data_IF_877316768362
#
_entry.id   IF_877316768362
#
_cell.length_a   1.000
_cell.length_b   1.000
_cell.length_c   1.000
_cell.angle_alpha   90.00
_cell.angle_beta   90.00
_cell.angle_gamma   90.00
#
_symmetry.space_group_name_H-M   'P 1'
#
loop_
_entity.id
_entity.type
_entity.pdbx_description
1 polymer ?
#
# COMPACT_ATOMS: atom_id res chain seq x y z
N UNK A 1 21.36 3.87 8.05
CA UNK A 1 19.80 4.75 8.38
C UNK A 1 19.64 3.54 7.30
N UNK A 2 18.23 3.10 7.56
CA UNK A 2 17.21 1.86 6.81
C UNK A 2 16.56 2.97 6.28
N UNK A 3 16.36 3.48 5.17
CA UNK A 3 15.45 4.19 4.55
C UNK A 3 14.87 3.25 3.81
N UNK A 4 13.52 3.09 4.12
CA UNK A 4 12.83 2.39 2.71
C UNK A 4 11.94 3.09 1.99
N UNK A 5 11.99 2.54 0.99
CA UNK A 5 11.19 3.21 -0.68
C UNK A 5 9.75 2.03 -0.73
N UNK A 6 8.87 3.39 -0.90
CA UNK A 6 7.74 2.61 -1.08
C UNK A 6 7.39 3.25 -2.65
N UNK A 7 6.36 2.28 -3.13
CA UNK A 7 5.84 2.53 -4.48
C UNK A 7 4.53 2.38 -4.34
N UNK A 8 3.77 3.07 -4.65
CA UNK A 8 2.08 2.70 -4.99
C UNK A 8 1.60 3.23 -6.16
N UNK A 9 0.40 2.19 -6.16
CA UNK A 9 -0.28 2.81 -8.19
C UNK A 9 -0.83 4.39 -7.99
N UNK A 10 -1.57 4.67 -6.67
CA UNK A 10 -2.42 6.04 -6.88
C UNK A 10 -1.88 7.29 -5.68
N UNK A 11 -2.56 8.12 -5.54
CA UNK A 11 -2.23 9.07 -4.76
C UNK A 11 -2.62 9.20 -3.65
N UNK A 12 -4.00 8.40 -3.70
CA UNK A 12 -4.63 8.16 -2.46
C UNK A 12 -3.89 7.01 -1.97
N UNK A 13 -2.91 6.41 -2.72
CA UNK A 13 -2.18 5.14 -1.90
C UNK A 13 -1.13 5.79 -1.42
N UNK A 14 -0.46 6.77 -2.17
CA UNK A 14 0.52 7.45 -1.30
C UNK A 14 -0.09 8.34 -0.67
N UNK A 15 -1.20 9.08 0.10
CA UNK A 15 -1.32 9.36 0.99
C UNK A 15 -1.65 8.89 2.06
N UNK A 16 -2.23 7.39 1.69
CA UNK A 16 -2.87 6.74 3.05
C UNK A 16 -1.19 5.90 3.66
N UNK A 17 0.32 5.37 3.06
CA UNK A 17 1.07 5.40 3.56
C UNK A 17 1.84 5.73 3.83
N UNK A 18 1.77 7.53 3.29
CA UNK A 18 2.67 8.80 3.95
C UNK A 18 1.95 8.84 5.74
N UNK A 19 0.37 8.83 5.64
CA UNK A 19 -0.32 8.63 6.76
C UNK A 19 0.03 7.67 7.62
N UNK A 20 0.61 6.55 7.86
CA UNK A 20 0.68 5.34 8.30
C UNK A 20 2.11 5.63 8.67
N UNK A 21 3.08 5.75 7.66
CA UNK A 21 4.73 6.27 8.13
C UNK A 21 4.47 7.72 8.70
N UNK A 22 3.77 8.46 8.91
CA UNK A 22 3.80 9.25 9.92
C UNK A 22 3.52 8.76 11.59
N UNK A 23 2.58 8.07 11.63
CA UNK A 23 1.52 7.59 12.57
C UNK A 23 3.01 6.85 13.13
N UNK A 24 3.42 5.98 12.52
CA UNK A 24 4.76 5.29 13.22
C UNK A 24 6.10 5.48 12.83
N UNK A 25 5.95 6.87 12.60
CA UNK A 25 7.26 7.76 12.73
C UNK A 25 8.71 6.83 11.48
N UNK A 26 8.38 6.46 11.00
CA UNK A 26 8.83 5.12 9.94
C UNK A 26 9.46 5.91 8.75
N UNK A 27 11.06 6.04 8.67
CA UNK A 27 11.44 6.82 7.77
C UNK A 27 11.47 6.07 6.42
N UNK A 28 10.43 6.88 5.77
CA UNK A 28 10.05 5.94 3.88
C UNK A 28 9.75 6.88 3.09
N UNK A 29 10.36 7.04 1.78
CA UNK A 29 9.82 7.83 0.91
C UNK A 29 8.78 7.34 -0.01
N UNK A 30 8.04 7.70 -0.77
CA UNK A 30 6.35 6.95 -1.41
C UNK A 30 6.61 7.68 -2.74
N UNK A 31 6.39 6.93 -3.59
CA UNK A 31 6.81 7.12 -5.07
C UNK A 31 5.32 6.57 -5.75
N UNK A 32 4.77 7.07 -6.68
CA UNK A 32 3.93 6.50 -7.38
C UNK A 32 4.52 5.88 -8.79
N UNK A 33 3.85 4.62 -9.19
CA UNK A 33 4.12 4.02 -10.75
C UNK A 33 3.32 4.30 -11.45
N UNK A 34 1.69 5.22 -11.20
CA UNK A 34 0.56 5.31 -12.11
C UNK A 34 0.06 4.17 -12.57
N UNK A 35 -0.70 3.18 -12.23
CA UNK A 35 -1.46 1.85 -12.78
C UNK A 35 -0.34 1.15 -12.78
N UNK A 36 -0.28 -0.40 -13.22
CA UNK A 36 0.38 -1.57 -13.45
C UNK A 36 1.92 -1.27 -14.25
N UNK A 37 2.72 -0.48 -13.93
CA UNK A 37 3.59 -0.74 -15.17
C UNK A 37 5.19 -1.41 -14.51
N UNK A 38 5.53 -2.28 -14.54
CA UNK A 38 6.92 -2.78 -14.17
C UNK A 38 7.69 -2.30 -14.26
N UNK A 39 8.00 -1.78 -15.91
CA UNK A 39 9.66 -0.81 -16.32
C UNK A 39 9.70 -0.13 -15.49
N UNK A 40 8.84 1.02 -14.91
CA UNK A 40 8.84 1.90 -14.04
C UNK A 40 8.73 1.82 -12.96
N UNK A 41 8.44 0.58 -12.51
CA UNK A 41 9.12 0.07 -10.77
C UNK A 41 10.71 -0.18 -11.31
N UNK A 42 11.31 -0.98 -12.37
CA UNK A 42 12.58 -1.12 -12.17
C UNK A 42 13.35 0.17 -12.40
N UNK A 43 12.66 1.07 -13.40
CA UNK A 43 13.58 2.33 -13.49
C UNK A 43 13.36 3.48 -12.16
N UNK A 44 12.55 3.07 -11.22
CA UNK A 44 12.81 4.20 -10.21
C UNK A 44 13.42 2.93 -8.97
N UNK A 45 13.36 2.17 -9.39
CA UNK A 45 14.29 1.19 -8.21
C UNK A 45 16.08 1.76 -8.81
N UNK A 46 16.12 1.68 -10.11
CA UNK A 46 17.88 1.84 -10.22
C UNK A 46 17.93 3.30 -9.69
N UNK A 47 16.95 4.36 -10.11
CA UNK A 47 17.28 5.87 -10.01
C UNK A 47 17.39 6.23 -8.53
N UNK A 48 17.04 5.21 -7.40
CA UNK A 48 17.24 5.19 -6.01
C UNK A 48 18.15 4.05 -5.70
N UNK A 49 18.82 3.35 -6.50
CA UNK A 49 19.97 2.75 -6.46
C UNK A 49 20.94 3.35 -4.83
N UNK A 50 21.53 2.67 -3.47
CA UNK A 50 22.66 3.45 -3.03
C UNK A 50 21.56 4.17 -2.06
N UNK A 51 20.66 4.72 -2.00
CA UNK A 51 19.83 5.39 -1.65
C UNK A 51 18.78 5.20 -0.07
N UNK A 52 18.57 3.47 -0.79
CA UNK A 52 17.63 3.08 -0.03
C UNK A 52 18.34 1.57 0.06
N UNK A 53 17.85 1.00 0.95
CA UNK A 53 18.32 -0.19 1.43
C UNK A 53 17.12 -1.49 1.02
N UNK A 54 16.25 -0.75 1.36
CA UNK A 54 14.68 -1.58 1.01
C UNK A 54 13.81 -0.80 0.62
N UNK A 55 13.07 -1.61 -0.43
CA UNK A 55 11.86 -0.90 -1.27
C UNK A 55 10.60 -2.04 -0.95
N UNK A 56 9.47 -1.73 -1.29
CA UNK A 56 7.81 -2.30 -0.88
C UNK A 56 7.33 -1.69 -2.09
N UNK A 57 6.77 -2.37 -2.68
CA UNK A 57 5.69 -2.30 -3.69
C UNK A 57 4.28 -3.07 -3.53
N UNK A 58 3.52 -1.92 -3.51
CA UNK A 58 2.07 -2.19 -2.86
C UNK A 58 1.41 -2.14 -4.54
N UNK A 59 0.49 -3.55 -4.53
CA UNK A 59 -0.24 -3.97 -5.62
C UNK A 59 -1.34 -4.57 -5.52
N UNK A 60 -2.27 -3.88 -6.05
CA UNK A 60 -3.96 -3.99 -5.96
C UNK A 60 -3.98 -5.35 -7.06
N UNK A 61 -4.66 -6.28 -6.64
CA UNK A 61 -5.21 -7.83 -7.31
C UNK A 61 -5.77 -7.33 -8.19
N UNK A 62 -7.01 -6.79 -7.89
CA UNK A 62 -8.64 -6.78 -8.36
C UNK A 62 -8.69 -5.52 -9.18
N UNK A 63 -8.63 -5.33 -10.12
CA UNK A 63 -9.77 -4.96 -11.45
C UNK A 63 -10.58 -5.85 -12.22
N UNK A 64 -11.57 -5.64 -12.12
CA UNK A 64 -12.26 -7.03 -12.63
C UNK A 64 -11.45 -7.19 -14.31
N UNK A 65 -10.97 -8.65 -14.77
CA UNK A 65 -10.58 -8.79 -15.83
C UNK A 65 -9.15 -8.63 -16.32
N UNK A 66 -8.31 -8.75 -15.25
CA UNK A 66 -6.80 -8.17 -15.91
C UNK A 66 -5.85 -9.38 -15.13
N UNK A 67 -5.31 -10.76 -15.76
CA UNK A 67 -3.87 -11.14 -15.09
C UNK A 67 -3.06 -10.66 -14.42
N UNK A 68 -3.29 -9.80 -13.29
CA UNK A 68 -2.58 -9.74 -11.96
C UNK A 68 -1.65 -10.75 -11.65
N UNK A 69 -1.99 -12.02 -12.00
CA UNK A 69 -0.90 -12.48 -11.16
C UNK A 69 0.35 -12.38 -12.25
N UNK A 70 0.29 -12.93 -13.60
CA UNK A 70 1.20 -13.07 -14.33
C UNK A 70 2.23 -11.73 -14.56
N UNK A 71 1.35 -10.72 -14.39
CA UNK A 71 1.91 -9.56 -13.89
C UNK A 71 2.80 -9.42 -12.77
N UNK A 72 2.19 -9.49 -11.57
CA UNK A 72 3.34 -9.04 -10.21
C UNK A 72 4.26 -10.97 -10.21
N UNK A 73 4.17 -11.70 -10.98
CA UNK A 73 5.22 -12.43 -11.51
C UNK A 73 6.45 -12.29 -12.29
N UNK A 74 6.11 -11.42 -13.57
CA UNK A 74 6.71 -10.74 -14.33
C UNK A 74 7.67 -9.71 -13.78
N UNK A 75 6.84 -8.71 -12.26
CA UNK A 75 7.62 -7.85 -11.84
C UNK A 75 8.38 -8.82 -10.55
N UNK A 76 8.05 -9.55 -9.78
CA UNK A 76 9.19 -10.47 -9.25
C UNK A 76 10.45 -10.95 -9.67
N UNK A 77 10.35 -12.25 -10.81
CA UNK A 77 11.12 -12.05 -11.78
C UNK A 77 12.14 -10.81 -11.82
N UNK A 78 12.10 -9.89 -12.75
CA UNK A 78 12.97 -8.60 -13.07
C UNK A 78 13.30 -8.03 -11.43
N UNK A 79 12.80 -8.17 -10.59
CA UNK A 79 13.22 -7.80 -9.29
C UNK A 79 14.05 -8.31 -8.31
N UNK A 80 14.36 -9.87 -8.84
CA UNK A 80 15.24 -10.50 -8.10
C UNK A 80 16.62 -10.55 -8.97
N UNK A 81 16.49 -10.01 -10.33
CA UNK A 81 17.81 -9.17 -10.57
C UNK A 81 18.67 -8.37 -9.98
N UNK A 82 17.83 -7.55 -9.33
CA UNK A 82 18.36 -6.05 -8.19
C UNK A 82 18.08 -6.67 -7.13
N UNK A 83 17.76 -7.74 -6.64
CA UNK A 83 18.30 -7.92 -5.20
C UNK A 83 19.45 -8.51 -5.17
N UNK A 84 20.21 -8.76 -5.84
CA UNK A 84 21.81 -9.27 -5.99
C UNK A 84 22.72 -8.02 -5.86
N UNK A 85 21.99 -6.99 -5.70
CA UNK A 85 22.38 -5.27 -5.87
C UNK A 85 22.34 -5.25 -4.22
N UNK A 86 21.80 -5.91 -3.63
CA UNK A 86 21.93 -5.54 -2.20
C UNK A 86 20.77 -4.74 -1.68
N UNK A 87 19.77 -4.58 -2.45
CA UNK A 87 18.80 -4.02 -2.07
C UNK A 87 17.39 -4.94 -1.95
N UNK A 88 17.19 -4.99 -0.06
CA UNK A 88 15.66 -5.82 -0.32
C UNK A 88 14.61 -5.58 -0.25
N UNK A 89 14.08 -6.52 -1.40
CA UNK A 89 12.62 -5.84 -2.34
C UNK A 89 11.78 -6.75 -1.45
N UNK A 90 10.54 -6.26 -1.31
CA UNK A 90 9.23 -6.79 -0.93
C UNK A 90 8.12 -6.34 -1.55
N UNK A 91 7.55 -7.52 -2.30
CA UNK A 91 5.90 -7.29 -3.12
C UNK A 91 4.77 -7.58 -2.15
N UNK A 92 3.67 -6.34 -1.70
CA UNK A 92 2.71 -7.07 -1.26
C UNK A 92 1.37 -6.69 -1.75
N UNK A 93 0.69 -7.27 -2.60
CA UNK A 93 -0.35 -7.90 -2.76
C UNK A 93 -1.91 -7.41 -2.15
N UNK A 94 -2.90 -6.51 -2.24
CA UNK A 94 -3.65 -6.38 -1.33
C UNK A 94 -4.68 -6.98 -2.78
N UNK A 95 -5.42 -7.46 -1.51
CA UNK A 95 -6.93 -8.28 -2.62
C UNK A 95 -7.20 -7.76 -3.05
N UNK A 96 -7.70 -6.39 -2.58
CA UNK A 96 -9.21 -5.60 -3.28
C UNK A 96 -7.82 -4.38 -3.80
N UNK A 97 -7.99 -3.44 -2.77
CA UNK A 97 -7.99 -1.83 -2.51
C UNK A 97 -7.10 -1.71 -1.20
N UNK A 98 -6.36 -0.79 -1.35
CA UNK A 98 -6.34 -0.07 0.56
C UNK A 98 -6.94 0.39 1.54
N UNK A 99 -8.34 0.41 0.55
CA UNK A 99 -9.88 0.85 1.35
C UNK A 99 -9.72 -0.58 2.29
N UNK A 100 -9.42 -1.82 1.79
CA UNK A 100 -9.96 -2.54 2.65
C UNK A 100 -8.78 -2.95 4.31
N UNK A 101 -7.31 -2.08 4.43
CA UNK A 101 -6.74 -1.61 5.53
C UNK A 101 -7.70 -0.25 5.90
N UNK A 102 -8.19 0.48 5.14
CA UNK A 102 -8.78 1.61 6.22
C UNK A 102 -10.08 0.67 6.98
N UNK A 103 -10.43 0.14 5.96
CA UNK A 103 -11.87 -0.71 6.48
C UNK A 103 -11.46 -1.82 7.82
N UNK A 104 -10.12 -2.42 7.65
CA UNK A 104 -9.58 -2.54 8.64
C UNK A 104 -9.61 -2.13 10.23
N UNK A 105 -8.96 -1.05 9.58
CA UNK A 105 -8.95 0.01 11.33
C UNK A 105 -9.72 0.27 11.49
N UNK A 106 -11.08 0.50 11.02
CA UNK A 106 -12.09 1.17 11.18
C UNK A 106 -12.73 -0.15 11.86
N UNK A 107 -12.40 -1.46 12.29
CA UNK A 107 -13.09 -2.33 13.06
C UNK A 107 -13.92 -3.18 12.15
N UNK A 108 -14.05 -2.72 10.74
CA UNK A 108 -14.91 -3.70 9.51
C UNK A 108 -14.98 -4.99 9.67
N UNK A 109 -15.09 -6.43 9.60
CA UNK A 109 -15.07 -7.51 9.28
C UNK A 109 -15.00 -8.13 7.94
N UNK A 110 -13.47 -8.86 7.94
CA UNK A 110 -13.13 -9.60 6.59
C UNK A 110 -13.15 -8.60 5.25
N UNK A 111 -12.47 -7.33 5.56
CA UNK A 111 -12.47 -6.15 4.61
C UNK A 111 -11.66 -6.63 3.12
N UNK A 112 -10.99 -7.38 3.65
CA UNK A 112 -9.89 -7.78 1.89
C UNK A 112 -10.87 -8.51 0.98
N UNK A 113 -12.78 -8.88 1.50
CA UNK A 113 -13.39 -9.93 0.82
C UNK A 113 -14.69 -9.49 0.43
N UNK A 114 -14.52 -7.92 0.91
CA UNK A 114 -14.87 -7.40 0.37
C UNK A 114 -15.06 -6.78 -0.97
N UNK A 115 -16.09 -7.10 -1.97
CA UNK A 115 -15.79 -6.65 -3.68
C UNK A 115 -15.50 -5.48 -4.04
N UNK A 116 -15.90 -4.62 -3.10
CA UNK A 116 -15.87 -2.87 -3.54
C UNK A 116 -15.58 -1.91 -2.23
N UNK A 117 -14.32 -2.05 -1.50
CA UNK A 117 -13.88 -1.38 -0.87
C UNK A 117 -13.97 -0.05 -0.34
N UNK A 118 -13.84 0.75 -1.72
CA UNK A 118 -14.10 2.26 -2.00
C UNK A 118 -15.64 2.52 -1.42
N UNK A 119 -16.26 1.53 -2.12
CA UNK A 119 -17.78 2.33 -2.07
C UNK A 119 -18.45 1.82 -0.39
N UNK A 120 -17.68 0.37 0.28
CA UNK A 120 -18.03 0.26 1.67
C UNK A 120 -17.96 1.44 2.57
N UNK A 121 -16.21 2.18 1.95
CA UNK A 121 -16.04 3.12 2.87
C UNK A 121 -16.54 4.16 2.95
N UNK A 122 -16.73 4.45 1.84
CA UNK A 122 -17.92 5.59 1.16
C UNK A 122 -19.29 5.65 2.55
N UNK A 123 -19.86 4.56 2.35
CA UNK A 123 -21.17 4.15 2.64
C UNK A 123 -20.76 4.48 4.13
N UNK A 124 -20.02 3.80 4.73
CA UNK A 124 -19.40 3.67 6.14
C UNK A 124 -19.19 5.21 6.89
N UNK A 125 -18.69 6.24 5.82
CA UNK A 125 -18.26 7.92 6.27
C UNK A 125 -19.51 8.85 6.25
N UNK A 126 -20.00 8.63 5.16
CA UNK A 126 -22.01 8.94 5.12
C UNK A 126 -22.49 8.86 6.34
N UNK A 127 -22.37 6.86 6.64
CA UNK A 127 -23.45 6.80 8.23
C UNK A 127 -22.75 7.60 9.18
N UNK A 128 -21.17 8.29 9.45
CA UNK A 128 -20.83 8.88 10.44
C UNK A 128 -21.13 10.26 10.05
N UNK A 129 -21.87 10.88 9.43
CA UNK A 129 -22.34 12.33 9.02
C UNK A 129 -21.13 13.02 8.20
N UNK A 130 -19.89 12.41 7.90
CA UNK A 130 -18.85 12.99 6.79
C UNK A 130 -19.21 12.95 5.64
N UNK A 131 -19.20 13.70 5.01
CA UNK A 131 -18.73 13.97 3.44
C UNK A 131 -17.53 13.21 3.17
N UNK A 132 -17.74 12.23 2.32
CA UNK A 132 -16.94 11.70 2.11
C UNK A 132 -16.14 11.91 0.32
N UNK A 133 -15.06 12.02 0.27
CA UNK A 133 -14.83 12.55 -1.43
C UNK A 133 -13.55 12.22 -0.70
N UNK A 134 -13.07 11.05 -2.10
CA UNK A 134 -11.55 10.24 -2.41
C UNK A 134 -10.56 11.07 -2.39
N UNK A 135 -9.82 11.62 -1.52
CA UNK A 135 -8.78 12.33 -2.02
C UNK A 135 -7.78 11.89 -1.18
N UNK A 136 -6.20 12.23 -1.73
CA UNK A 136 -4.82 11.99 -1.00
C UNK A 136 -4.89 12.25 0.64
N UNK A 137 -5.30 13.94 0.72
CA UNK A 137 -5.12 14.55 2.04
C UNK A 137 -6.30 14.10 3.49
N UNK A 138 -7.26 13.17 2.84
CA UNK A 138 -8.51 12.83 3.54
C UNK A 138 -7.62 10.93 3.58
N UNK A 139 -7.09 10.31 2.45
CA UNK A 139 -6.59 9.46 3.10
C UNK A 139 -5.44 9.16 3.91
N UNK A 140 -4.01 10.37 4.33
CA UNK A 140 -3.57 10.91 4.95
C UNK A 140 -4.09 10.52 5.98
N UNK A 141 -5.11 11.68 6.34
CA UNK A 141 -5.85 11.78 7.61
C UNK A 141 -6.13 10.91 8.05
N UNK A 142 -6.82 9.94 7.27
CA UNK A 142 -7.74 8.46 8.09
C UNK A 142 -6.45 7.68 8.30
N UNK A 143 -5.66 7.54 7.83
CA UNK A 143 -3.91 6.54 8.24
C UNK A 143 -3.87 6.90 9.45
N UNK A 144 -3.68 8.64 9.79
CA UNK A 144 -3.04 9.47 10.84
C UNK A 144 -3.62 8.69 11.98
N UNK A 145 -5.27 9.58 11.96
CA UNK A 145 -6.07 10.26 13.25
C UNK A 145 -6.80 8.73 13.83
N UNK A 146 -7.49 8.27 12.64
CA UNK A 146 -8.74 7.38 12.63
C UNK A 146 -8.29 5.97 12.55
N UNK A 147 -7.45 5.35 12.06
CA UNK A 147 -7.10 4.17 11.88
C UNK A 147 -6.51 3.72 12.93
N UNK A 148 -7.10 2.37 13.57
CA UNK A 148 -5.98 1.48 14.27
C UNK A 148 -5.20 0.84 14.18
N UNK A 149 -4.02 0.74 14.39
CA UNK A 149 -3.10 -0.18 13.38
C UNK A 149 -3.44 -1.59 13.85
N UNK A 150 -3.28 -1.29 15.10
CA UNK A 150 -3.40 -3.15 15.83
C UNK A 150 -4.82 -3.76 15.17
N UNK A 151 -5.90 -3.27 14.87
CA UNK A 151 -7.16 -3.89 14.51
C UNK A 151 -7.13 -4.33 12.92
N UNK A 152 -6.12 -3.30 12.44
CA UNK A 152 -6.02 -3.26 10.91
C UNK A 152 -5.39 -4.67 11.04
N UNK A 153 -4.43 -4.92 11.59
CA UNK A 153 -3.14 -5.62 11.37
C UNK A 153 -3.98 -7.48 12.09
N UNK A 154 -4.74 -7.02 13.00
CA UNK A 154 -5.27 -8.08 13.06
C UNK A 154 -6.44 -8.66 12.32
N UNK A 155 -7.15 -7.94 10.95
CA UNK A 155 -8.38 -8.62 10.71
C UNK A 155 -7.99 -7.97 9.02
N UNK A 156 -6.43 -7.74 8.50
CA UNK A 156 -6.07 -7.66 7.49
C UNK A 156 -4.11 -8.44 7.60
N UNK A 157 -4.24 -9.65 6.92
CA UNK A 157 -2.55 -10.28 6.70
C UNK A 157 -2.28 -9.17 5.70
N UNK A 158 -2.55 -8.81 4.67
CA UNK A 158 -1.73 -7.75 3.96
C UNK A 158 -0.69 -6.54 4.82
N UNK A 159 -2.00 -5.82 4.89
CA UNK A 159 -1.82 -4.71 5.86
C UNK A 159 -0.80 -5.02 7.11
N UNK A 160 -0.73 -6.14 8.13
CA UNK A 160 -0.06 -6.74 9.03
C UNK A 160 1.27 -7.00 8.54
N UNK A 161 1.52 -7.80 7.04
CA UNK A 161 2.74 -7.92 6.23
C UNK A 161 3.70 -7.05 6.00
N UNK A 162 2.91 -5.84 5.60
CA UNK A 162 3.03 -4.39 5.31
C UNK A 162 3.74 -3.53 6.44
N UNK A 163 3.42 -3.43 7.96
CA UNK A 163 3.49 -2.80 8.99
C UNK A 163 4.90 -3.74 9.40
N UNK A 164 4.92 -5.19 9.19
CA UNK A 164 6.12 -5.50 9.48
C UNK A 164 7.49 -5.77 9.04
N UNK A 165 7.11 -5.66 7.98
CA UNK A 165 8.41 -4.81 6.86
C UNK A 165 8.68 -3.71 7.09
N UNK A 166 7.90 -2.76 7.27
CA UNK A 166 8.17 -1.24 7.08
C UNK A 166 8.67 -0.43 8.46
N UNK A 167 8.77 -1.30 9.65
CA UNK A 167 9.17 -1.47 10.82
C UNK A 167 10.48 -2.52 11.10
N UNK A 168 10.41 -3.15 10.28
CA UNK A 168 12.13 -3.60 10.48
C UNK A 168 12.78 -3.00 9.99
#
# INVERSE_FOLDING_TARGET
>A
MNSTLIIVEGLTDKGFIEGIAEKLQAQCKVHIMRGNRPEKVSRLLKAFMGEFNKAIILKDLHRAGRDTTTLINKLTSKLKQLESQGLQLQVISVKRSIESWILAGLSVNNPEEILNPEEELKKLMQKKGKQYIKSPEIYKRLAKEEIDIKKAAAKSEAFKNFIAILTT
#
